data_IF_721688018973
#
_entry.id   IF_721688018973
#
_cell.length_a   1.000
_cell.length_b   1.000
_cell.length_c   1.000
_cell.angle_alpha   90.00
_cell.angle_beta   90.00
_cell.angle_gamma   90.00
#
_symmetry.space_group_name_H-M   'P 1'
#
loop_
_entity.id
_entity.type
_entity.pdbx_description
1 polymer ?
#
# COMPACT_ATOMS: atom_id res chain seq x y z
N UNK A 1 6.11 -5.03 10.86
CA UNK A 1 5.85 -5.33 9.34
C UNK A 1 6.42 -4.66 8.34
N UNK A 2 6.28 -5.72 7.36
CA UNK A 2 7.65 -5.37 5.93
C UNK A 2 7.21 -4.65 5.15
N UNK A 3 7.19 -3.74 4.75
CA UNK A 3 6.60 -3.00 2.53
C UNK A 3 7.67 -3.79 2.19
N UNK A 4 6.86 -4.44 1.35
CA UNK A 4 7.61 -5.08 0.11
C UNK A 4 7.50 -5.04 -1.28
N UNK A 5 6.58 -3.25 -1.53
CA UNK A 5 6.56 -3.24 -2.53
C UNK A 5 7.96 -3.28 -3.38
N UNK A 6 9.04 -2.54 -2.53
CA UNK A 6 10.53 -2.48 -3.29
C UNK A 6 10.75 -3.56 -3.62
N UNK A 7 10.92 -4.64 -3.23
CA UNK A 7 11.32 -5.82 -3.34
C UNK A 7 10.61 -6.49 -4.48
N UNK A 8 9.64 -6.19 -4.66
CA UNK A 8 8.49 -6.65 -5.92
C UNK A 8 8.95 -6.12 -6.88
N UNK A 9 9.34 -5.21 -6.64
CA UNK A 9 9.48 -3.75 -7.82
C UNK A 9 10.95 -4.58 -8.72
N UNK A 10 11.66 -4.37 -7.88
CA UNK A 10 13.58 -4.96 -8.18
C UNK A 10 12.73 -6.17 -8.81
N UNK A 11 12.28 -7.39 -8.62
CA UNK A 11 12.31 -8.26 -9.02
C UNK A 11 11.20 -8.49 -10.48
N UNK A 12 10.36 -7.50 -10.69
CA UNK A 12 9.76 -7.02 -12.01
C UNK A 12 10.82 -6.67 -12.91
N UNK A 13 11.44 -6.09 -12.53
CA UNK A 13 12.28 -4.53 -13.32
C UNK A 13 13.23 -5.93 -13.87
N UNK A 14 13.93 -6.67 -13.12
CA UNK A 14 15.01 -7.86 -12.75
C UNK A 14 13.98 -8.86 -14.48
N UNK A 15 13.14 -9.40 -14.36
CA UNK A 15 12.18 -10.32 -15.27
C UNK A 15 12.44 -9.30 -16.79
N UNK A 16 11.77 -8.09 -16.48
CA UNK A 16 11.82 -7.25 -17.83
C UNK A 16 12.60 -6.95 -18.39
N UNK A 17 13.66 -7.19 -17.98
CA UNK A 17 15.47 -7.54 -18.40
C UNK A 17 15.99 -8.65 -18.91
N UNK A 18 15.59 -10.09 -18.33
CA UNK A 18 15.40 -11.10 -18.97
C UNK A 18 16.25 -11.72 -18.38
N UNK A 19 16.38 -10.97 -16.71
CA UNK A 19 17.61 -11.58 -15.61
C UNK A 19 16.40 -12.28 -14.57
N UNK A 20 17.55 -13.44 -13.68
CA UNK A 20 16.46 -14.15 -12.89
C UNK A 20 16.70 -13.69 -11.20
N UNK A 21 15.52 -12.72 -10.69
CA UNK A 21 15.94 -12.57 -9.73
C UNK A 21 16.54 -13.47 -8.87
N UNK A 22 17.49 -12.99 -7.91
CA UNK A 22 18.39 -13.95 -6.93
C UNK A 22 18.36 -13.23 -5.73
N UNK A 23 18.07 -13.59 -4.31
CA UNK A 23 18.23 -13.08 -2.64
C UNK A 23 19.31 -11.83 -2.72
N UNK A 24 20.40 -12.45 -3.11
CA UNK A 24 21.30 -11.69 -3.33
C UNK A 24 21.53 -10.04 -4.00
N UNK A 25 21.38 -10.28 -5.42
CA UNK A 25 20.70 -9.19 -6.18
C UNK A 25 20.19 -8.32 -5.82
N UNK A 26 18.57 -8.72 -5.46
CA UNK A 26 17.38 -8.02 -5.33
C UNK A 26 18.17 -7.32 -3.68
N UNK A 27 18.62 -8.02 -3.00
CA UNK A 27 19.11 -7.10 -1.82
C UNK A 27 20.06 -5.88 -2.01
N UNK A 28 20.91 -6.01 -2.93
CA UNK A 28 21.89 -5.41 -3.37
C UNK A 28 21.40 -4.23 -3.96
N UNK A 29 20.54 -4.11 -4.85
CA UNK A 29 19.70 -3.21 -5.66
C UNK A 29 18.54 -2.81 -4.03
N UNK A 30 18.54 -3.42 -3.62
CA UNK A 30 17.22 -2.84 -2.66
C UNK A 30 17.82 -1.65 -1.77
N UNK A 31 19.01 -2.23 -1.44
CA UNK A 31 20.41 -1.34 -0.84
C UNK A 31 20.23 0.24 -1.50
N UNK A 32 20.42 0.13 -2.62
CA UNK A 32 20.60 1.40 -3.50
C UNK A 32 19.09 2.18 -3.38
N UNK A 33 18.24 1.03 -3.87
CA UNK A 33 17.07 2.06 -3.92
C UNK A 33 16.55 2.73 -2.48
N UNK A 34 16.80 2.06 -1.34
CA UNK A 34 16.54 2.63 0.13
C UNK A 34 17.07 4.00 0.31
N UNK A 35 18.35 3.92 -0.44
CA UNK A 35 19.18 5.48 -0.83
C UNK A 35 18.69 6.45 -1.66
N UNK A 36 17.27 6.23 -2.15
CA UNK A 36 17.34 7.09 -3.63
C UNK A 36 17.33 8.57 -3.14
N UNK A 37 16.31 9.25 -1.83
CA UNK A 37 16.08 10.27 -1.39
C UNK A 37 17.62 11.31 -1.51
N UNK A 38 18.86 10.14 -0.83
CA UNK A 38 20.03 10.89 -0.82
C UNK A 38 20.64 10.59 -1.78
N UNK A 39 21.14 10.22 -2.50
CA UNK A 39 21.68 9.99 -4.23
C UNK A 39 21.22 11.01 -4.58
N UNK A 40 19.53 10.88 -5.37
CA UNK A 40 19.20 12.45 -6.09
C UNK A 40 19.77 13.34 -5.55
N UNK A 41 18.83 13.59 -4.17
CA UNK A 41 19.50 15.19 -4.04
C UNK A 41 20.65 15.61 -3.48
N UNK A 42 21.84 14.71 -3.40
CA UNK A 42 23.05 15.53 -3.02
C UNK A 42 23.11 16.87 -3.86
N UNK A 43 24.12 17.49 -3.42
CA UNK A 43 24.66 18.69 -3.80
C UNK A 43 25.46 18.71 -4.77
N UNK A 44 24.89 19.13 -6.22
CA UNK A 44 25.68 18.86 -7.62
C UNK A 44 25.15 20.12 -8.41
N UNK A 45 25.88 20.61 -9.08
CA UNK A 45 25.51 21.73 -9.98
C UNK A 45 24.73 21.40 -11.30
N UNK A 46 24.53 20.18 -11.60
CA UNK A 46 23.73 19.36 -12.36
C UNK A 46 22.71 18.38 -11.52
N UNK A 47 21.71 18.77 -11.77
CA UNK A 47 20.79 17.30 -10.84
C UNK A 47 20.84 16.33 -12.19
N UNK A 48 20.91 15.99 -13.24
CA UNK A 48 21.25 15.49 -13.82
C UNK A 48 22.15 13.93 -13.83
N UNK A 49 23.44 14.49 -13.12
CA UNK A 49 24.44 14.01 -12.72
C UNK A 49 23.96 12.75 -11.80
N UNK A 50 23.21 13.23 -10.79
CA UNK A 50 22.82 12.46 -9.45
C UNK A 50 22.00 11.15 -10.18
N UNK A 51 20.99 11.98 -11.39
CA UNK A 51 19.97 10.88 -11.50
C UNK A 51 21.12 9.73 -12.85
N UNK A 52 21.70 9.78 -13.45
CA UNK A 52 22.75 9.18 -14.28
C UNK A 52 23.40 7.95 -13.28
N UNK A 53 24.14 8.74 -12.17
CA UNK A 53 24.83 7.94 -11.24
C UNK A 53 23.83 6.38 -10.40
N UNK A 54 23.05 6.99 -10.13
CA UNK A 54 21.70 6.10 -9.41
C UNK A 54 21.33 5.12 -10.20
N UNK A 55 20.88 5.56 -11.35
CA UNK A 55 20.50 4.31 -12.57
C UNK A 55 21.76 3.44 -12.80
N UNK A 56 23.23 4.09 -13.41
CA UNK A 56 24.45 3.64 -13.07
C UNK A 56 24.75 2.44 -11.92
N UNK A 57 24.47 3.06 -10.61
CA UNK A 57 25.05 1.91 -9.73
C UNK A 57 23.81 1.08 -9.54
N UNK A 58 22.26 0.79 -10.11
CA UNK A 58 20.69 0.09 -10.15
C UNK A 58 21.33 -1.26 -10.86
N UNK A 59 22.32 -0.46 -12.17
CA UNK A 59 22.67 -1.39 -13.54
C UNK A 59 23.65 -2.29 -13.08
N UNK A 60 24.35 -1.83 -12.31
CA UNK A 60 25.85 -2.43 -11.87
C UNK A 60 25.27 -3.60 -10.74
N UNK A 61 24.70 -3.30 -9.62
CA UNK A 61 23.89 -4.11 -8.61
C UNK A 61 23.10 -5.36 -9.80
N UNK A 62 22.43 -5.24 -10.66
CA UNK A 62 21.85 -6.14 -11.45
C UNK A 62 22.67 -7.07 -12.53
N UNK A 63 24.11 -6.60 -12.45
CA UNK A 63 24.81 -7.19 -13.22
C UNK A 63 24.93 -7.09 -14.75
N UNK A 64 24.38 -5.96 -14.81
CA UNK A 64 24.37 -5.67 -16.30
C UNK A 64 24.43 -3.55 -16.53
N UNK A 65 25.58 -3.26 -16.34
CA UNK A 65 26.08 -2.24 -16.20
C UNK A 65 26.12 -1.99 -17.99
N UNK A 66 25.68 -2.56 -19.41
CA UNK A 66 25.70 -1.53 -20.27
C UNK A 66 23.95 -1.36 -20.82
N UNK A 67 23.17 -2.06 -19.63
CA UNK A 67 21.82 -1.22 -20.41
C UNK A 67 20.80 -0.35 -19.21
N UNK A 68 21.77 0.25 -18.80
CA UNK A 68 21.44 1.64 -18.14
C UNK A 68 20.26 2.51 -18.63
N UNK A 69 20.07 2.27 -20.21
CA UNK A 69 19.26 2.92 -20.85
C UNK A 69 17.57 2.09 -20.95
N UNK A 70 17.90 0.63 -20.93
CA UNK A 70 16.78 0.08 -20.85
C UNK A 70 16.31 -0.01 -19.43
N UNK A 71 16.75 0.40 -18.17
CA UNK A 71 16.51 0.57 -16.94
C UNK A 71 15.60 1.75 -16.86
N UNK A 72 15.95 2.98 -17.90
CA UNK A 72 15.04 4.03 -18.07
C UNK A 72 14.09 3.96 -18.69
N UNK A 73 14.26 3.04 -19.89
CA UNK A 73 12.93 3.19 -20.46
C UNK A 73 11.69 2.16 -19.40
N UNK A 74 12.08 1.45 -19.63
CA UNK A 74 11.01 0.57 -18.63
C UNK A 74 10.53 1.46 -17.29
N UNK A 75 11.19 2.23 -16.69
CA UNK A 75 10.60 3.31 -15.85
C UNK A 75 9.56 4.00 -16.15
N UNK A 76 9.64 4.57 -17.69
CA UNK A 76 8.72 5.35 -18.49
C UNK A 76 7.61 4.23 -18.87
N UNK A 77 7.80 2.51 -19.04
CA UNK A 77 6.88 1.99 -19.28
C UNK A 77 5.54 1.77 -19.17
N UNK A 78 4.56 2.50 -19.39
CA UNK A 78 3.24 2.01 -18.78
C UNK A 78 2.81 0.18 -18.33
N UNK A 79 3.01 -0.47 -19.22
CA UNK A 79 3.24 -1.90 -19.16
C UNK A 79 3.65 -1.70 -17.57
N UNK A 80 5.16 -1.40 -17.44
CA UNK A 80 5.86 -1.91 -16.09
C UNK A 80 5.38 -0.89 -14.96
N UNK A 81 4.58 0.02 -15.11
CA UNK A 81 3.83 1.05 -14.40
C UNK A 81 2.50 0.12 -13.73
N UNK A 82 1.98 -0.21 -14.61
CA UNK A 82 0.59 -1.22 -14.28
C UNK A 82 0.94 -2.57 -13.40
N UNK A 83 1.71 -3.36 -14.14
CA UNK A 83 2.29 -4.55 -13.48
C UNK A 83 2.93 -4.46 -12.17
N UNK A 84 3.58 -2.66 -11.70
CA UNK A 84 4.24 -2.95 -10.70
C UNK A 84 3.15 -1.94 -9.59
N UNK A 85 1.96 -1.38 -9.94
CA UNK A 85 0.74 -1.18 -8.82
C UNK A 85 0.06 -2.66 -8.61
N UNK A 86 -0.10 -3.39 -9.43
CA UNK A 86 -0.56 -4.66 -8.85
C UNK A 86 0.55 -4.88 -7.30
N UNK A 87 1.68 -4.41 -7.30
CA UNK A 87 2.41 -5.27 -5.51
C UNK A 87 2.38 -3.83 -4.54
N UNK A 88 1.83 -2.29 -5.14
CA UNK A 88 1.62 -1.32 -4.22
C UNK A 88 0.34 -1.63 -3.02
N UNK A 89 0.87 -1.11 -1.80
CA UNK A 89 0.65 -1.50 -0.34
C UNK A 89 1.16 -2.92 0.11
N UNK A 90 1.61 -3.65 -0.71
CA UNK A 90 1.97 -4.96 0.26
C UNK A 90 2.63 -4.94 1.30
N UNK A 91 2.69 -5.87 2.01
CA UNK A 91 3.36 -5.71 3.20
C UNK A 91 2.96 -7.75 3.58
N UNK A 92 4.09 -7.56 4.15
CA UNK A 92 4.47 -9.14 4.56
C UNK A 92 4.76 -9.64 6.04
N UNK A 93 4.08 -10.00 6.77
CA UNK A 93 4.40 -10.49 8.05
C UNK A 93 3.88 -10.35 9.32
N UNK A 94 3.59 -10.16 10.01
CA UNK A 94 2.51 -9.79 11.31
C UNK A 94 3.18 -8.83 11.99
N UNK A 95 2.38 -7.46 13.08
CA UNK A 95 3.32 -6.44 13.96
C UNK A 95 1.65 -6.50 14.85
N UNK A 96 1.58 -6.22 15.91
CA UNK A 96 1.09 -6.52 17.27
C UNK A 96 1.33 -5.36 18.31
N UNK A 97 0.73 -4.90 18.82
CA UNK A 97 1.14 -3.89 19.85
C UNK A 97 0.00 -3.17 20.54
N UNK A 98 -0.07 -2.59 21.26
CA UNK A 98 -0.34 -1.18 22.32
C UNK A 98 -0.38 -0.11 22.28
N UNK A 99 -1.20 0.93 21.92
CA UNK A 99 -1.33 2.11 21.88
C UNK A 99 -1.88 2.93 22.95
N UNK A 100 -1.28 3.52 24.02
CA UNK A 100 -1.93 4.53 24.35
C UNK A 100 -1.61 6.19 24.41
N UNK A 101 -2.46 7.21 23.78
CA UNK A 101 -2.61 8.32 23.21
C UNK A 101 -4.01 9.10 24.95
N UNK A 102 -3.06 9.92 25.41
CA UNK A 102 -3.64 10.79 26.45
C UNK A 102 -4.09 11.84 25.33
N UNK A 103 -5.42 12.35 25.88
CA UNK A 103 -5.87 13.61 25.40
C UNK A 103 -6.10 14.29 25.97
N UNK A 104 -5.83 15.93 26.12
CA UNK A 104 -6.19 17.00 27.04
C UNK A 104 -6.72 17.41 25.99
N UNK A 105 -7.64 18.89 26.50
CA UNK A 105 -8.70 19.67 25.27
C UNK A 105 -8.93 21.08 26.59
N UNK A 106 -8.15 22.22 26.68
CA UNK A 106 -8.84 23.45 27.33
C UNK A 106 -9.50 24.16 26.80
N UNK A 107 -10.85 24.58 27.14
CA UNK A 107 -11.68 25.65 26.40
C UNK A 107 -11.21 26.83 27.49
N UNK A 108 -11.18 27.90 26.83
CA UNK A 108 -11.35 29.16 27.48
C UNK A 108 -12.74 29.39 28.20
N UNK A 109 -12.82 29.74 29.48
CA UNK A 109 -13.98 29.55 29.93
C UNK A 109 -15.17 28.36 30.36
N UNK A 110 -14.69 27.75 29.51
CA UNK A 110 -15.56 25.94 29.74
C UNK A 110 -14.71 25.03 30.86
N UNK A 111 -13.44 25.07 30.88
CA UNK A 111 -12.87 24.02 32.22
C UNK A 111 -11.87 23.02 31.57
N UNK A 112 -11.48 21.52 32.34
CA UNK A 112 -10.20 21.21 31.60
C UNK A 112 -11.27 19.80 31.27
N UNK A 113 -10.56 19.07 30.10
CA UNK A 113 -11.58 17.80 29.12
C UNK A 113 -10.38 17.20 29.28
N UNK A 114 -10.28 15.93 29.79
CA UNK A 114 -9.09 15.14 29.56
C UNK A 114 -9.93 13.59 29.46
N UNK A 115 -8.69 12.77 28.76
CA UNK A 115 -8.75 11.81 28.18
C UNK A 115 -8.20 10.84 27.54
N UNK A 116 -8.25 9.49 27.39
CA UNK A 116 -7.02 8.74 27.17
C UNK A 116 -8.10 7.62 26.31
N UNK A 117 -7.08 7.23 25.26
CA UNK A 117 -7.57 6.62 24.25
C UNK A 117 -6.70 5.30 24.34
N UNK A 118 -6.43 4.01 24.58
CA UNK A 118 -6.19 2.85 24.55
C UNK A 118 -6.51 1.89 23.12
N UNK A 119 -5.64 1.85 22.30
CA UNK A 119 -5.37 0.64 21.24
C UNK A 119 -4.55 -0.10 20.93
N UNK A 120 -5.65 -1.98 20.85
CA UNK A 120 -4.56 -3.01 20.59
C UNK A 120 -4.76 -2.70 19.30
N UNK A 121 -4.04 -3.69 18.75
CA UNK A 121 -3.96 -3.36 17.31
C UNK A 121 -2.93 -4.59 16.55
N UNK A 122 -3.44 -5.30 15.69
CA UNK A 122 -2.61 -6.37 14.84
C UNK A 122 -2.44 -5.93 13.43
N UNK A 123 -2.20 -6.43 12.84
CA UNK A 123 -1.66 -6.76 11.29
C UNK A 123 -0.92 -7.88 10.92
N UNK A 124 -1.84 -8.22 9.73
CA UNK A 124 -1.10 -9.68 8.88
C UNK A 124 -1.21 -9.43 7.44
N UNK A 125 0.25 -10.15 7.52
CA UNK A 125 0.26 -9.77 5.56
C UNK A 125 1.03 -10.85 5.02
N UNK A 126 0.28 -12.09 3.73
CA UNK A 126 0.73 -13.01 3.66
C UNK A 126 0.51 -13.15 2.06
N UNK A 127 1.35 -13.67 1.26
CA UNK A 127 1.07 -14.69 0.21
C UNK A 127 0.88 -16.12 -0.07
N UNK A 128 -0.66 -16.51 -0.40
CA UNK A 128 -0.97 -18.13 -0.77
C UNK A 128 -0.81 -18.35 -1.95
N UNK A 129 -1.14 -19.56 -2.24
CA UNK A 129 -1.06 -20.11 -3.70
C UNK A 129 0.56 -19.91 -4.16
N UNK A 130 1.50 -19.68 -3.99
CA UNK A 130 2.34 -19.52 -4.84
C UNK A 130 2.68 -18.25 -5.08
N UNK A 131 2.15 -17.32 -4.33
CA UNK A 131 1.60 -15.93 -4.65
C UNK A 131 1.10 -15.17 -5.65
N UNK A 132 0.09 -16.06 -5.89
CA UNK A 132 -1.24 -15.80 -6.53
C UNK A 132 -1.76 -15.22 -5.89
N UNK A 133 -2.16 -15.33 -4.26
CA UNK A 133 -3.19 -15.43 -3.62
C UNK A 133 -2.48 -13.77 -2.59
N UNK A 134 -2.72 -12.72 -2.53
CA UNK A 134 -1.91 -11.46 -1.40
C UNK A 134 -3.69 -11.88 -0.51
N UNK A 135 -2.80 -11.51 0.74
CA UNK A 135 -4.33 -11.05 2.07
C UNK A 135 -3.14 -10.00 3.12
N UNK A 136 -4.06 -9.14 3.17
CA UNK A 136 -3.83 -8.35 4.61
C UNK A 136 -4.92 -8.23 5.19
N UNK A 137 -4.53 -8.59 6.75
CA UNK A 137 -5.54 -8.60 7.49
C UNK A 137 -5.54 -6.89 8.62
N UNK A 138 -6.20 -6.40 8.97
CA UNK A 138 -5.46 -5.43 10.17
C UNK A 138 -6.79 -5.01 11.18
N UNK A 139 -6.55 -5.19 12.41
CA UNK A 139 -7.26 -5.22 13.14
C UNK A 139 -7.36 -4.34 14.59
N UNK A 140 -8.60 -3.34 15.03
CA UNK A 140 -8.43 -2.53 16.50
C UNK A 140 -8.80 -2.79 17.35
N UNK A 141 -8.71 -2.81 18.48
CA UNK A 141 -9.75 -2.98 19.44
C UNK A 141 -8.98 -1.43 20.12
N UNK A 142 -10.09 -0.36 21.03
CA UNK A 142 -10.09 1.30 20.62
C UNK A 142 -11.24 1.13 22.23
N UNK A 143 -10.43 1.70 23.35
CA UNK A 143 -11.04 2.01 24.80
C UNK A 143 -10.41 3.01 24.97
N UNK A 144 -12.08 3.98 24.73
CA UNK A 144 -11.57 5.77 24.87
C UNK A 144 -12.24 6.26 25.95
N UNK A 145 -12.10 6.65 26.94
CA UNK A 145 -12.45 7.60 27.67
C UNK A 145 -12.49 9.47 27.80
N UNK A 146 -13.54 10.18 27.38
CA UNK A 146 -13.27 11.56 27.36
C UNK A 146 -13.93 12.19 28.43
N UNK A 147 -14.05 13.23 29.15
CA UNK A 147 -14.79 13.62 30.22
C UNK A 147 -15.65 14.85 29.79
N UNK A 148 -15.58 14.98 28.05
CA UNK A 148 -15.67 16.41 27.15
C UNK A 148 -16.92 15.81 26.49
N UNK A 149 -17.08 15.01 26.75
CA UNK A 149 -18.15 13.93 25.87
C UNK A 149 -19.83 13.57 26.30
N UNK A 150 -20.57 13.43 25.53
CA UNK A 150 -21.85 13.18 26.52
C UNK A 150 -21.68 11.77 26.87
N UNK A 151 -21.36 10.77 26.17
CA UNK A 151 -20.43 9.33 26.28
C UNK A 151 -19.28 9.22 26.56
N UNK A 152 -18.82 9.39 27.59
CA UNK A 152 -17.34 9.83 27.88
C UNK A 152 -16.56 7.92 27.97
N UNK A 153 -17.46 7.30 27.88
CA UNK A 153 -16.69 6.27 27.35
C UNK A 153 -16.78 5.78 26.80
N UNK A 154 -16.44 5.35 25.21
CA UNK A 154 -16.88 4.63 24.75
C UNK A 154 -15.91 3.88 23.40
N UNK A 155 -16.24 2.20 23.12
CA UNK A 155 -15.36 1.48 22.64
C UNK A 155 -16.16 0.50 21.47
N UNK A 156 -14.59 0.63 20.55
CA UNK A 156 -14.71 0.40 19.06
C UNK A 156 -13.89 -1.17 18.97
N UNK A 157 -14.57 -1.70 17.90
CA UNK A 157 -13.56 -2.67 17.19
C UNK A 157 -13.67 -2.38 15.67
N UNK A 158 -12.54 -2.58 14.70
CA UNK A 158 -12.25 -2.36 13.53
C UNK A 158 -11.44 -3.87 13.52
N UNK A 159 -11.93 -4.25 12.19
CA UNK A 159 -11.40 -5.27 10.93
C UNK A 159 -11.35 -4.94 9.93
N UNK A 160 -10.58 -5.08 8.90
CA UNK A 160 -10.20 -5.02 7.84
C UNK A 160 -9.67 -5.90 7.09
N UNK A 161 -9.64 -6.48 5.83
CA UNK A 161 -9.69 -7.35 5.28
C UNK A 161 -8.91 -6.83 3.74
N UNK A 162 -7.79 -7.53 3.00
CA UNK A 162 -7.63 -7.12 1.55
C UNK A 162 -7.14 -8.14 1.24
N UNK A 163 -7.78 -8.59 -0.21
CA UNK A 163 -7.15 -9.87 -0.53
C UNK A 163 -7.47 -9.40 -2.21
N UNK A 164 -6.15 -9.97 -2.74
CA UNK A 164 -5.55 -9.36 -4.10
C UNK A 164 -5.36 -10.73 -4.80
N UNK A 165 -5.84 -10.96 -6.02
CA UNK A 165 -5.58 -12.36 -6.62
C UNK A 165 -4.64 -11.80 -8.35
N UNK A 166 -3.24 -12.55 -7.73
CA UNK A 166 -2.13 -11.64 -9.12
C UNK A 166 -2.22 -12.97 -9.76
N UNK A 167 -2.83 -13.29 -10.96
CA UNK A 167 -2.69 -13.98 -11.79
C UNK A 167 -0.84 -13.76 -12.69
N UNK A 168 -0.83 -15.41 -13.30
CA UNK A 168 0.06 -15.01 -13.96
C UNK A 168 0.48 -14.22 -15.21
N UNK A 169 -0.76 -13.93 -15.72
CA UNK A 169 -1.17 -12.23 -16.56
C UNK A 169 -1.53 -11.28 -16.34
N UNK A 170 -0.29 -10.94 -16.32
CA UNK A 170 0.03 -9.37 -15.52
C UNK A 170 -1.11 -8.04 -16.18
N UNK A 171 -2.00 -8.73 -17.07
CA UNK A 171 -2.62 -7.98 -17.93
C UNK A 171 -3.84 -7.41 -16.70
N UNK A 172 -3.60 -8.30 -15.44
CA UNK A 172 -5.76 -8.15 -14.95
C UNK A 172 -5.14 -8.30 -13.54
N UNK A 173 -5.30 -7.78 -12.68
CA UNK A 173 -5.87 -8.51 -11.20
C UNK A 173 -7.30 -7.90 -10.64
N UNK A 174 -7.48 -8.79 -9.42
CA UNK A 174 -9.14 -8.42 -8.63
C UNK A 174 -8.44 -8.07 -7.19
N UNK A 175 -9.16 -6.98 -6.32
CA UNK A 175 -8.69 -7.01 -5.24
C UNK A 175 -10.02 -6.55 -4.45
N UNK A 176 -10.12 -7.32 -3.60
CA UNK A 176 -11.56 -7.37 -2.64
C UNK A 176 -11.46 -6.61 -1.35
N UNK A 177 -11.98 -5.83 -0.76
CA UNK A 177 -11.85 -5.22 0.47
C UNK A 177 -13.05 -5.81 1.49
N UNK A 178 -12.58 -6.13 2.69
CA UNK A 178 -13.68 -5.96 3.66
C UNK A 178 -13.62 -4.91 5.02
N UNK A 179 -14.68 -4.47 5.64
CA UNK A 179 -14.20 -3.63 6.97
C UNK A 179 -15.25 -4.12 7.50
N UNK A 180 -15.53 -4.30 8.95
CA UNK A 180 -16.24 -4.71 9.41
C UNK A 180 -15.66 -4.20 11.22
N UNK A 181 -16.78 -3.03 11.53
CA UNK A 181 -16.87 -2.29 12.42
C UNK A 181 -17.96 -2.21 13.58
N UNK A 182 -17.51 -1.77 14.83
CA UNK A 182 -18.37 -1.77 16.18
C UNK A 182 -17.96 -0.85 16.54
N UNK A 183 -18.44 0.49 16.67
CA UNK A 183 -17.98 1.88 17.50
C UNK A 183 -19.67 1.81 18.33
N UNK A 184 -19.52 1.97 19.57
CA UNK A 184 -20.50 2.45 20.29
C UNK A 184 -20.72 3.90 20.54
N UNK A 185 -19.97 4.83 20.02
CA UNK A 185 -19.91 6.24 19.35
C UNK A 185 -21.24 6.55 18.54
N UNK A 186 -21.28 5.73 17.32
CA UNK A 186 -21.34 5.61 16.20
C UNK A 186 -23.44 5.23 16.17
N UNK A 187 -23.48 5.80 15.56
CA UNK A 187 -25.18 5.12 14.93
C UNK A 187 -25.34 5.06 13.72
N UNK A 188 -25.63 4.04 12.72
CA UNK A 188 -25.63 2.66 13.66
C UNK A 188 -24.22 2.28 14.52
N UNK A 189 -24.00 1.44 15.49
CA UNK A 189 -22.74 1.31 16.28
C UNK A 189 -22.33 0.07 15.34
N UNK A 190 -22.77 -0.97 14.63
CA UNK A 190 -22.07 -2.03 13.82
C UNK A 190 -21.97 -1.58 11.83
N UNK A 191 -21.00 -1.94 11.47
CA UNK A 191 -21.08 -1.45 10.08
C UNK A 191 -20.42 -2.66 9.46
N UNK A 192 -20.62 -2.61 8.22
CA UNK A 192 -19.82 -3.64 7.31
C UNK A 192 -19.73 -3.36 6.07
N UNK A 193 -18.54 -2.83 5.62
CA UNK A 193 -18.47 -2.65 4.13
C UNK A 193 -17.71 -3.66 3.35
N UNK A 194 -17.59 -4.02 2.12
CA UNK A 194 -17.52 -4.58 1.24
C UNK A 194 -16.95 -4.58 -0.41
N UNK A 195 -15.88 -4.25 -0.74
CA UNK A 195 -15.42 -3.60 -1.92
C UNK A 195 -15.04 -4.39 -2.36
N UNK A 196 -14.69 -4.35 -3.96
CA UNK A 196 -14.17 -5.28 -4.93
C UNK A 196 -14.01 -4.19 -6.27
N UNK A 197 -12.72 -4.48 -6.57
CA UNK A 197 -12.47 -3.78 -7.75
C UNK A 197 -11.61 -4.85 -9.00
N UNK A 198 -12.05 -4.61 -9.94
CA UNK A 198 -11.27 -5.17 -11.17
C UNK A 198 -10.32 -4.71 -12.15
N UNK A 199 -8.77 -4.55 -12.26
CA UNK A 199 -8.23 -3.65 -12.95
C UNK A 199 -7.57 -4.69 -14.28
N UNK A 200 -7.57 -3.86 -15.43
CA UNK A 200 -7.30 -4.51 -16.63
C UNK A 200 -6.58 -3.94 -17.42
N UNK A 201 -5.36 -4.42 -18.35
CA UNK A 201 -4.66 -2.98 -19.28
C UNK A 201 -5.03 -3.77 -20.25
N UNK A 202 -5.97 -2.82 -21.63
CA UNK A 202 -6.98 -2.82 -22.54
C UNK A 202 -5.55 -2.87 -23.97
N UNK A 203 -4.86 -2.64 -23.47
CA UNK A 203 -3.48 -1.99 -24.21
C UNK A 203 -2.35 -1.72 -23.65
N UNK A 204 -1.18 -1.25 -23.85
CA UNK A 204 -0.28 -0.94 -23.24
C UNK A 204 -0.75 0.58 -23.10
N UNK A 205 -1.02 1.31 -23.43
CA UNK A 205 -1.17 2.52 -23.16
C UNK A 205 -2.52 3.00 -22.49
N UNK A 206 -3.08 1.88 -22.50
CA UNK A 206 -4.58 2.01 -21.81
C UNK A 206 -4.96 1.14 -20.34
N UNK A 207 -5.45 2.06 -19.48
CA UNK A 207 -6.33 0.81 -18.08
C UNK A 207 -7.06 1.03 -17.85
N UNK A 208 -7.91 -0.15 -17.39
CA UNK A 208 -9.42 0.63 -17.39
C UNK A 208 -9.43 -0.13 -15.69
N UNK A 209 -10.43 0.12 -15.45
CA UNK A 209 -10.70 -0.66 -13.34
C UNK A 209 -11.96 -0.44 -13.50
N UNK A 210 -12.87 -1.13 -12.72
CA UNK A 210 -14.30 -1.12 -12.46
C UNK A 210 -14.47 -1.83 -11.18
N UNK A 211 -14.84 -1.20 -10.34
CA UNK A 211 -15.44 -1.77 -9.01
C UNK A 211 -16.74 -1.85 -8.20
N UNK A 212 -16.90 -2.49 -7.34
CA UNK A 212 -18.24 -2.40 -6.75
C UNK A 212 -18.22 -2.24 -4.93
N UNK A 213 -18.79 -1.42 -4.70
CA UNK A 213 -18.74 -1.14 -2.82
C UNK A 213 -20.05 -1.31 -2.61
N UNK A 214 -20.33 -2.44 -1.44
CA UNK A 214 -21.54 -2.27 -0.41
C UNK A 214 -21.12 -1.32 1.03
N UNK A 215 -21.50 -0.65 1.11
CA UNK A 215 -21.42 0.17 2.25
C UNK A 215 -22.47 0.23 3.31
N UNK A 216 -22.42 0.77 4.55
CA UNK A 216 -23.14 0.53 5.44
C UNK A 216 -24.32 -0.14 5.58
N UNK A 217 -23.65 -1.74 6.24
CA UNK A 217 -24.33 -2.58 6.13
C UNK A 217 -25.24 -3.20 4.86
N UNK A 218 -24.60 -3.29 3.70
CA UNK A 218 -25.43 -2.87 2.34
C UNK A 218 -26.33 -2.31 2.22
N UNK A 219 -26.76 -0.97 2.87
CA UNK A 219 -27.55 -0.11 2.74
C UNK A 219 -27.51 0.47 1.00
N UNK A 220 -26.12 1.15 1.20
CA UNK A 220 -25.87 1.61 -0.22
C UNK A 220 -24.64 0.47 -0.74
N UNK A 221 -25.00 0.49 -2.76
CA UNK A 221 -24.27 0.16 -3.49
C UNK A 221 -23.91 1.09 -4.18
N UNK A 222 -22.36 1.19 -4.46
CA UNK A 222 -21.78 1.93 -5.62
C UNK A 222 -21.02 0.94 -6.40
N UNK A 223 -21.72 1.81 -7.87
CA UNK A 223 -20.63 1.10 -9.10
C UNK A 223 -20.06 2.11 -9.16
N UNK A 224 -18.60 2.00 -9.60
CA UNK A 224 -17.70 2.97 -9.98
C UNK A 224 -16.71 2.47 -11.10
N UNK A 225 -16.29 3.32 -12.19
CA UNK A 225 -15.57 2.76 -13.45
C UNK A 225 -14.93 3.75 -13.51
N UNK A 226 -13.79 3.64 -14.55
CA UNK A 226 -12.16 4.31 -14.99
C UNK A 226 -11.63 3.69 -16.00
N UNK A 227 -10.70 4.60 -16.36
CA UNK A 227 -9.78 4.61 -16.91
C UNK A 227 -8.41 5.77 -17.45
N UNK A 228 -7.40 5.32 -17.93
CA UNK A 228 -6.40 6.02 -18.01
C UNK A 228 -6.01 5.77 -19.12
N UNK A 229 -6.08 6.84 -20.51
CA UNK A 229 -5.53 6.89 -21.31
C UNK A 229 -3.72 7.55 -21.33
N UNK A 230 -2.53 7.11 -21.68
CA UNK A 230 -1.49 7.81 -21.65
C UNK A 230 -1.28 8.22 -23.06
N UNK A 231 -0.99 9.63 -23.56
CA UNK A 231 -1.02 9.40 -24.87
C UNK A 231 0.89 9.94 -25.75
N UNK A 232 1.66 9.96 -24.46
CA UNK A 232 3.36 10.12 -24.36
C UNK A 232 4.19 9.49 -23.63
#
# INVERSE_FOLDING_TARGET
MYNINTLKSIELMMKHLGLVPTEATVRAVADIMYTSSTRLNRYSEQSSENFVMYWKAIAEAMGVPDRVLDLIFIGNSQTYAFEQERYQNMQYGWDAGVRLEPKMVIQTGSGFDGGIKLTLFGDYGAFLMENALYLLANGTIELNYFSGNITPLTFGISLNGNVRYLPEDYRWWVEGLLGINFDTSTTPKFDIDLGGEFDYLLAPNFRTYAGLSFVNNFDMLCFYAGGNIRLW
#
